data_IF_137780035762
#
_entry.id   IF_137780035762
#
_cell.length_a   1.000
_cell.length_b   1.000
_cell.length_c   1.000
_cell.angle_alpha   90.00
_cell.angle_beta   90.00
_cell.angle_gamma   90.00
#
_symmetry.space_group_name_H-M   'P 1'
#
loop_
_entity.id
_entity.type
_entity.pdbx_description
1 polymer ?
#
# COMPACT_ATOMS: atom_id res chain seq x y z
N UNK A 1 -2.39 -19.50 26.36
CA UNK A 1 -3.25 -19.45 24.92
C UNK A 1 -4.30 -19.44 25.30
N UNK A 2 -4.54 -18.48 24.40
CA UNK A 2 -6.13 -17.73 23.58
C UNK A 2 -7.37 -18.82 23.22
N UNK A 3 -7.80 -19.07 23.68
CA UNK A 3 -9.13 -20.18 23.09
C UNK A 3 -9.74 -19.54 21.75
N UNK A 4 -9.72 -20.37 20.68
CA UNK A 4 -10.34 -20.23 19.65
C UNK A 4 -11.61 -19.10 19.44
N UNK A 5 -12.80 -18.84 20.41
CA UNK A 5 -13.86 -17.83 20.07
C UNK A 5 -12.80 -16.51 20.44
N UNK A 6 -12.05 -16.30 21.41
CA UNK A 6 -11.27 -15.08 21.34
C UNK A 6 -10.41 -14.56 20.21
N UNK A 7 -9.74 -15.95 19.92
CA UNK A 7 -9.28 -15.45 18.08
C UNK A 7 -10.19 -14.92 16.92
N UNK A 8 -11.03 -15.66 17.05
CA UNK A 8 -12.39 -15.45 15.83
C UNK A 8 -12.51 -13.82 16.01
N UNK A 9 -13.12 -13.64 17.49
CA UNK A 9 -13.39 -12.04 17.60
C UNK A 9 -12.77 -11.15 16.86
N UNK A 10 -11.08 -11.32 17.26
CA UNK A 10 -10.15 -10.29 16.76
C UNK A 10 -9.76 -10.13 14.93
N UNK A 11 -10.29 -11.29 14.70
CA UNK A 11 -10.05 -11.45 13.26
C UNK A 11 -10.46 -10.03 12.16
N UNK A 12 -9.44 -9.45 11.80
CA UNK A 12 -9.89 -8.05 11.12
C UNK A 12 -10.27 -8.67 10.09
N UNK A 13 -11.16 -7.50 9.24
CA UNK A 13 -11.56 -7.63 7.70
C UNK A 13 -11.43 -6.35 6.80
N UNK A 14 -11.79 -6.68 5.70
CA UNK A 14 -11.50 -5.11 4.88
C UNK A 14 -12.15 -3.67 5.03
N UNK A 15 -13.12 -4.14 5.88
CA UNK A 15 -14.06 -2.76 6.45
C UNK A 15 -13.30 -2.19 7.81
N UNK A 16 -12.28 -2.84 8.10
CA UNK A 16 -11.50 -2.20 9.24
C UNK A 16 -10.20 -1.23 9.05
N UNK A 17 -10.21 -1.33 7.24
CA UNK A 17 -9.45 -0.61 6.56
C UNK A 17 -9.17 0.79 6.24
N UNK A 18 -8.47 1.53 6.32
CA UNK A 18 -8.26 2.97 5.77
C UNK A 18 -7.12 3.29 5.06
N UNK A 19 -6.95 3.86 4.01
CA UNK A 19 -5.84 4.89 3.46
C UNK A 19 -6.07 6.19 3.47
N UNK A 20 -5.02 6.90 3.59
CA UNK A 20 -5.30 8.06 4.34
C UNK A 20 -3.66 8.96 3.44
N UNK A 21 -4.46 9.95 2.60
CA UNK A 21 -3.33 10.68 1.52
C UNK A 21 -2.87 12.26 2.59
N UNK A 22 -1.66 12.18 2.87
CA UNK A 22 -1.05 13.45 3.20
C UNK A 22 -1.27 14.77 2.07
N UNK A 23 -1.95 15.93 2.23
CA UNK A 23 -2.15 17.17 1.28
C UNK A 23 -1.28 18.21 1.67
N UNK A 24 -0.83 18.82 1.27
CA UNK A 24 0.06 20.15 1.57
C UNK A 24 0.94 19.50 2.92
N UNK A 25 1.62 18.83 2.40
CA UNK A 25 2.33 18.47 4.54
C UNK A 25 1.65 17.98 5.27
N UNK A 26 0.89 18.83 5.71
CA UNK A 26 0.28 18.18 7.13
C UNK A 26 -1.11 17.64 7.30
N UNK A 27 -2.34 18.23 6.15
CA UNK A 27 -3.55 17.62 5.79
C UNK A 27 -3.68 16.13 5.35
N UNK A 28 -4.38 15.40 6.37
CA UNK A 28 -4.66 14.42 5.79
C UNK A 28 -6.05 14.31 4.91
N UNK A 29 -6.03 13.89 4.20
CA UNK A 29 -7.33 13.32 3.27
C UNK A 29 -7.93 11.62 3.31
N UNK A 30 -9.03 11.30 3.11
CA UNK A 30 -9.24 9.85 3.46
C UNK A 30 -9.56 9.45 1.93
N UNK A 31 -9.22 8.82 1.51
CA UNK A 31 -9.24 7.77 -0.03
C UNK A 31 -10.58 7.23 -0.07
N UNK A 32 -11.35 7.01 -0.91
CA UNK A 32 -12.52 6.21 -0.77
C UNK A 32 -12.16 5.37 -1.87
N UNK A 33 -11.52 4.27 -1.15
CA UNK A 33 -10.68 3.05 -1.77
C UNK A 33 -11.47 1.96 -1.64
N UNK A 34 -11.61 0.74 -2.61
CA UNK A 34 -12.41 -0.72 -2.64
C UNK A 34 -11.22 -1.49 -1.91
N UNK A 35 -9.90 -1.25 -2.17
CA UNK A 35 -8.91 -2.22 -2.06
C UNK A 35 -7.26 -1.78 -1.83
N UNK A 36 -6.42 -2.05 -0.67
CA UNK A 36 -5.56 -1.86 -0.55
C UNK A 36 -4.56 -2.81 -0.16
N UNK A 37 -3.23 -2.47 -0.96
CA UNK A 37 -2.17 -3.51 -0.40
C UNK A 37 -1.03 -2.90 -0.35
N UNK A 38 -0.23 -3.40 0.57
CA UNK A 38 1.26 -3.05 0.75
C UNK A 38 2.02 -4.39 0.64
N UNK A 39 3.30 -4.36 0.06
CA UNK A 39 3.65 -5.19 -0.15
C UNK A 39 5.34 -4.73 -0.31
N UNK A 40 6.20 -5.90 0.39
CA UNK A 40 7.91 -5.68 0.84
C UNK A 40 8.01 -6.71 -0.47
N UNK A 41 8.57 -6.51 -1.62
CA UNK A 41 9.38 -7.63 -2.49
C UNK A 41 10.91 -7.95 -2.66
N UNK A 42 11.19 -9.17 -1.74
CA UNK A 42 12.51 -9.30 -1.72
C UNK A 42 12.84 -10.32 -3.07
N UNK A 43 14.21 -9.79 -3.35
CA UNK A 43 14.94 -10.07 -4.39
C UNK A 43 16.30 -11.46 -3.75
N UNK A 44 16.33 -12.82 -4.02
CA UNK A 44 17.39 -13.18 -3.38
C UNK A 44 18.39 -13.91 -4.35
N UNK A 45 19.49 -14.12 -4.78
CA UNK A 45 20.41 -14.72 -5.30
C UNK A 45 20.53 -16.02 -5.12
N UNK A 46 20.27 -17.40 -6.42
CA UNK A 46 20.81 -18.54 -5.98
C UNK A 46 22.23 -18.78 -5.85
N UNK A 47 22.62 -19.44 -4.69
CA UNK A 47 24.24 -20.12 -4.60
C UNK A 47 23.60 -21.62 -4.33
N UNK A 48 24.76 -22.01 -5.51
CA UNK A 48 24.91 -23.54 -5.07
C UNK A 48 26.43 -23.74 -5.11
N UNK A 49 26.75 -24.83 -4.19
CA UNK A 49 27.67 -25.11 -3.39
C UNK A 49 28.17 -26.39 -4.17
N UNK A 50 29.29 -26.43 -4.66
CA UNK A 50 29.93 -27.51 -5.05
C UNK A 50 29.89 -28.60 -4.19
N UNK A 51 29.27 -30.11 -5.19
CA UNK A 51 29.04 -31.09 -3.88
C UNK A 51 27.73 -31.00 -3.20
N UNK A 52 27.52 -30.61 -3.07
CA UNK A 52 26.26 -29.68 -2.30
C UNK A 52 24.50 -30.04 -3.24
N UNK A 53 23.70 -30.72 -3.13
CA UNK A 53 22.37 -31.02 -3.79
C UNK A 53 21.60 -29.72 -3.33
N UNK A 54 21.73 -29.09 -2.42
CA UNK A 54 20.76 -28.22 -1.56
C UNK A 54 21.10 -26.28 -2.71
N UNK A 55 20.32 -25.42 -3.04
CA UNK A 55 20.77 -24.50 -3.08
C UNK A 55 20.27 -23.38 -2.30
N UNK A 56 20.91 -22.47 -2.29
CA UNK A 56 21.15 -21.42 -1.16
C UNK A 56 19.97 -20.02 -1.30
N UNK A 57 19.78 -19.13 -0.65
CA UNK A 57 19.59 -18.05 -1.01
C UNK A 57 20.12 -17.20 -0.64
N UNK A 58 20.80 -16.35 -1.28
CA UNK A 58 21.57 -15.02 -0.99
C UNK A 58 20.70 -13.74 -0.87
N UNK A 59 20.40 -12.77 0.15
CA UNK A 59 19.82 -11.57 -0.03
C UNK A 59 20.19 -10.78 -0.50
N UNK A 60 19.53 -10.08 -1.60
CA UNK A 60 20.09 -9.62 -2.45
C UNK A 60 19.62 -7.98 -2.35
N UNK A 61 18.00 -7.98 -2.49
CA UNK A 61 17.33 -6.30 -2.81
C UNK A 61 16.07 -6.65 -2.08
N UNK A 62 15.49 -5.63 -1.91
CA UNK A 62 13.92 -5.67 -1.26
C UNK A 62 13.69 -4.69 -1.66
N UNK A 63 12.49 -4.29 -2.30
CA UNK A 63 11.59 -3.16 -3.17
C UNK A 63 10.40 -3.04 -2.27
N UNK A 64 9.48 -1.98 -1.94
CA UNK A 64 8.25 -1.64 -1.33
C UNK A 64 7.16 -1.25 -2.48
N UNK A 65 5.76 -2.04 -2.54
CA UNK A 65 5.09 -1.44 -3.17
C UNK A 65 3.38 -0.61 -2.88
N UNK A 66 2.95 -0.05 -2.78
CA UNK A 66 1.59 0.33 -2.35
C UNK A 66 1.06 0.04 -4.04
N UNK A 67 0.06 -0.49 -3.70
CA UNK A 67 -1.07 -0.73 -4.94
C UNK A 67 -2.97 -0.67 -4.37
N UNK A 68 -3.77 0.50 -4.75
CA UNK A 68 -5.06 0.36 -4.38
C UNK A 68 -6.03 0.66 -5.39
N UNK A 69 -6.92 0.16 -5.21
CA UNK A 69 -8.78 0.82 -6.16
C UNK A 69 -9.57 1.71 -5.66
N UNK A 70 -9.34 3.03 -6.30
CA UNK A 70 -9.86 3.83 -5.75
C UNK A 70 -11.76 3.53 -6.39
N UNK A 71 -12.48 3.47 -5.19
CA UNK A 71 -13.71 3.06 -5.60
C UNK A 71 -14.56 4.53 -5.84
N UNK A 72 -14.70 6.01 -5.25
CA UNK A 72 -15.11 6.97 -5.57
C UNK A 72 -14.01 7.72 -6.54
N UNK A 73 -14.01 8.05 -7.59
CA UNK A 73 -13.02 8.49 -8.34
C UNK A 73 -12.93 9.96 -8.25
N UNK A 74 -12.35 10.74 -8.30
CA UNK A 74 -11.44 11.76 -7.36
C UNK A 74 -10.28 12.32 -8.35
N UNK A 75 -10.42 13.30 -8.99
CA UNK A 75 -9.25 14.05 -9.89
C UNK A 75 -7.73 14.96 -9.08
N UNK A 76 -8.41 15.60 -7.68
CA UNK A 76 -8.04 16.63 -7.04
C UNK A 76 -6.82 16.30 -6.31
N UNK A 77 -6.91 14.95 -5.43
CA UNK A 77 -5.73 14.39 -4.77
C UNK A 77 -4.39 13.88 -5.47
N UNK A 78 -4.69 13.17 -6.10
CA UNK A 78 -3.76 12.44 -6.94
C UNK A 78 -3.67 13.01 -8.63
N UNK A 79 -4.93 12.58 -9.56
CA UNK A 79 -4.67 12.50 -10.73
C UNK A 79 -4.43 14.06 -11.09
N UNK A 80 -4.70 15.46 -10.73
CA UNK A 80 -4.68 16.71 -11.49
C UNK A 80 -2.86 16.44 -10.74
N UNK A 81 -2.61 17.19 -9.68
CA UNK A 81 -1.19 16.44 -9.20
C UNK A 81 -0.16 16.58 -9.87
N UNK A 82 -0.43 14.66 -10.52
CA UNK A 82 0.20 13.37 -11.19
C UNK A 82 0.56 13.84 -12.66
N UNK A 83 -1.07 14.55 -12.93
CA UNK A 83 -0.60 15.26 -14.69
C UNK A 83 -0.05 16.70 -14.60
N UNK A 84 -0.04 17.03 -13.84
CA UNK A 84 0.23 18.64 -13.49
C UNK A 84 1.92 18.28 -13.44
N UNK A 85 2.77 17.34 -12.65
CA UNK A 85 4.06 17.09 -12.84
C UNK A 85 4.04 16.79 -14.08
N UNK A 86 3.82 16.09 -14.40
CA UNK A 86 3.70 14.90 -16.02
C UNK A 86 4.45 16.18 -17.22
N UNK A 87 3.27 16.75 -16.70
CA UNK A 87 3.35 18.44 -18.39
C UNK A 87 4.58 19.54 -18.11
N UNK A 88 4.59 19.31 -16.62
CA UNK A 88 6.11 20.65 -16.68
C UNK A 88 7.34 19.75 -16.41
N UNK A 89 7.33 18.21 -16.52
CA UNK A 89 8.47 17.67 -16.75
C UNK A 89 8.98 17.25 -15.07
N UNK A 90 8.51 17.89 -14.01
CA UNK A 90 9.04 17.68 -12.46
C UNK A 90 8.47 16.15 -12.13
N UNK A 91 8.76 15.12 -11.28
CA UNK A 91 9.06 14.29 -10.63
C UNK A 91 7.97 14.67 -9.42
N UNK A 92 6.85 13.64 -9.15
CA UNK A 92 6.11 13.63 -7.97
C UNK A 92 6.34 12.76 -6.92
N UNK A 93 6.01 12.95 -5.79
CA UNK A 93 5.89 12.23 -4.77
C UNK A 93 4.78 12.06 -3.80
N UNK A 94 4.16 11.22 -3.64
CA UNK A 94 3.16 11.12 -2.12
C UNK A 94 3.36 11.30 -0.81
N UNK A 95 2.90 11.08 -0.08
CA UNK A 95 3.00 10.88 1.66
C UNK A 95 1.53 9.67 1.54
N UNK A 96 1.40 8.64 1.80
CA UNK A 96 0.65 7.62 2.56
C UNK A 96 0.20 7.41 3.68
N UNK A 97 -0.35 6.99 4.53
CA UNK A 97 -1.15 6.20 6.19
C UNK A 97 -2.28 4.87 5.73
N UNK A 98 -1.33 3.88 5.55
CA UNK A 98 -2.10 2.56 5.94
C UNK A 98 -2.87 2.75 7.60
N UNK A 99 -4.27 2.07 7.25
CA UNK A 99 -4.87 2.01 8.79
C UNK A 99 -5.63 0.67 8.80
N UNK A 100 -5.49 0.23 10.05
CA UNK A 100 -6.26 -0.88 9.99
C UNK A 100 -6.68 -1.37 11.61
N UNK A 101 -7.61 -1.88 11.90
CA UNK A 101 -8.00 -2.11 13.28
C UNK A 101 -8.78 -3.32 13.84
N UNK A 102 -8.28 -3.52 15.02
CA UNK A 102 -8.68 -5.07 15.11
C UNK A 102 -10.34 -4.88 16.09
N UNK A 103 -10.78 -5.67 16.07
CA UNK A 103 -12.33 -5.38 16.61
C UNK A 103 -12.42 -4.52 17.63
N UNK A 104 -11.37 -5.37 18.45
CA UNK A 104 -11.10 -4.34 19.95
C UNK A 104 -10.87 -3.06 20.27
N UNK A 105 -10.19 -2.62 19.10
CA UNK A 105 -9.81 -1.33 18.91
C UNK A 105 -8.11 -0.95 18.75
N UNK A 106 -7.60 -2.12 19.21
CA UNK A 106 -5.94 -1.95 18.72
C UNK A 106 -5.43 -1.58 17.24
N UNK A 107 -4.89 -0.66 16.91
CA UNK A 107 -4.92 0.31 15.69
C UNK A 107 -2.93 -0.47 15.26
N UNK A 108 -3.54 -0.41 14.06
CA UNK A 108 -2.44 -0.51 13.36
C UNK A 108 -2.17 0.42 12.02
N UNK A 109 -0.86 1.29 12.37
CA UNK A 109 -0.53 2.24 11.45
C UNK A 109 0.82 2.29 11.06
N UNK A 110 0.67 1.98 9.13
CA UNK A 110 2.22 2.21 8.61
C UNK A 110 2.05 3.31 7.64
N UNK A 111 3.29 4.36 8.03
CA UNK A 111 3.81 5.15 7.44
C UNK A 111 4.22 5.25 6.01
N UNK A 112 4.03 5.51 4.22
CA UNK A 112 4.32 5.16 3.57
C UNK A 112 4.53 6.62 2.94
N UNK A 113 6.28 7.04 2.71
CA UNK A 113 7.04 8.01 2.50
C UNK A 113 7.55 8.05 1.38
N UNK A 114 7.58 9.15 0.54
CA UNK A 114 8.49 9.03 -1.01
C UNK A 114 7.83 8.09 -1.61
N UNK A 115 6.20 8.05 -2.11
CA UNK A 115 5.93 6.83 -2.59
C UNK A 115 5.68 7.59 -4.32
N UNK A 116 6.15 7.01 -5.16
CA UNK A 116 6.24 6.87 -6.43
C UNK A 116 5.31 6.75 -7.38
N UNK A 117 4.52 6.86 -8.40
CA UNK A 117 4.26 6.33 -9.52
C UNK A 117 5.16 5.52 -10.39
N UNK A 118 4.48 4.33 -10.28
CA UNK A 118 5.05 2.72 -10.64
C UNK A 118 3.86 2.05 -11.82
N UNK A 119 4.34 1.61 -12.87
CA UNK A 119 3.70 1.29 -13.69
C UNK A 119 2.41 2.11 -14.60
N UNK A 120 1.24 1.62 -14.18
CA UNK A 120 0.33 2.07 -15.65
C UNK A 120 -0.65 2.11 -14.81
N UNK A 121 -1.19 3.49 -15.10
CA UNK A 121 -2.13 4.29 -14.46
C UNK A 121 -3.49 4.58 -14.95
N UNK A 122 -4.86 4.17 -14.60
CA UNK A 122 -5.90 4.91 -15.30
C UNK A 122 -6.70 5.98 -15.23
N UNK A 123 -6.33 6.76 -16.63
CA UNK A 123 -6.90 8.10 -16.79
C UNK A 123 -8.19 7.93 -16.79
N UNK A 124 -8.55 7.10 -17.82
CA UNK A 124 -10.31 7.08 -18.03
C UNK A 124 -10.58 5.80 -18.06
N UNK A 125 -11.24 5.40 -17.64
CA UNK A 125 -12.07 3.87 -17.68
C UNK A 125 -13.50 4.02 -18.04
N UNK A 126 -14.42 3.01 -18.96
CA UNK A 126 -15.86 3.00 -19.00
C UNK A 126 -16.13 1.81 -19.15
N UNK A 127 -16.90 1.01 -18.46
CA UNK A 127 -17.58 0.12 -18.79
C UNK A 127 -19.05 -0.17 -18.30
N UNK A 128 -19.53 -0.62 -19.30
CA UNK A 128 -21.27 -0.17 -19.13
C UNK A 128 -21.71 -1.55 -18.42
N UNK A 129 -22.57 -0.71 -17.41
CA UNK A 129 -23.04 -1.38 -16.52
C UNK A 129 -22.51 -2.07 -15.01
N UNK A 130 -21.09 -1.36 -15.13
CA UNK A 130 -20.23 -1.67 -14.14
C UNK A 130 -19.83 -0.23 -13.55
N UNK A 131 -19.26 -0.43 -12.05
CA UNK A 131 -19.19 0.59 -11.19
C UNK A 131 -17.45 1.30 -11.55
N UNK A 132 -17.44 2.40 -12.03
CA UNK A 132 -15.69 3.22 -12.29
C UNK A 132 -15.00 2.60 -11.30
N UNK A 133 -13.94 2.54 -11.11
CA UNK A 133 -12.55 2.32 -10.60
C UNK A 133 -11.47 2.48 -11.10
N UNK A 134 -10.19 3.01 -10.42
CA UNK A 134 -8.99 3.27 -10.57
C UNK A 134 -8.05 2.59 -9.70
N UNK A 135 -7.41 1.93 -10.78
CA UNK A 135 -6.06 1.00 -10.18
C UNK A 135 -5.16 2.09 -10.10
N UNK A 136 -4.19 2.80 -9.01
CA UNK A 136 -3.25 3.26 -8.96
C UNK A 136 -1.99 2.33 -8.13
N UNK A 137 -1.14 2.58 -8.48
CA UNK A 137 0.14 1.29 -8.48
C UNK A 137 1.59 2.43 -7.66
N UNK A 138 1.98 2.39 -6.54
CA UNK A 138 3.40 3.22 -6.71
C UNK A 138 4.24 2.18 -5.50
N UNK A 139 6.10 2.90 -6.11
CA UNK A 139 6.90 2.44 -5.79
C UNK A 139 7.44 3.30 -4.23
N UNK A 140 7.53 2.85 -3.01
CA UNK A 140 7.59 3.14 -2.21
C UNK A 140 9.25 3.59 -1.89
N UNK A 141 9.93 5.25 -1.97
CA UNK A 141 11.24 4.84 -1.80
C UNK A 141 11.99 4.82 -0.39
N UNK A 142 11.13 5.38 0.69
CA UNK A 142 11.41 5.13 2.04
C UNK A 142 10.74 3.58 2.46
N UNK A 143 11.97 3.10 3.84
CA UNK A 143 11.55 1.75 3.86
C UNK A 143 9.82 2.44 4.88
N UNK A 144 9.06 1.83 4.73
CA UNK A 144 7.41 1.76 5.47
C UNK A 144 7.81 1.50 7.02
N UNK A 145 7.33 2.67 8.11
CA UNK A 145 7.43 2.19 9.09
C UNK A 145 6.43 1.97 10.15
N UNK A 146 6.33 1.55 10.84
CA UNK A 146 5.18 1.21 12.05
C UNK A 146 4.99 2.24 13.23
N UNK A 147 3.73 3.25 12.89
CA UNK A 147 3.62 4.23 14.01
C UNK A 147 3.25 3.28 15.19
N UNK A 148 2.06 2.28 14.97
CA UNK A 148 1.28 1.54 16.31
C UNK A 148 1.24 0.05 15.11
N UNK A 149 1.75 -0.84 15.60
CA UNK A 149 1.63 -1.73 15.04
C UNK A 149 0.89 -3.00 16.19
N UNK A 150 -0.03 -4.09 15.51
CA UNK A 150 -0.32 -5.29 16.14
C UNK A 150 0.42 -6.09 16.97
N UNK A 151 0.09 -6.32 18.44
CA UNK A 151 0.55 -7.44 18.92
C UNK A 151 0.29 -8.64 19.02
N UNK A 152 0.36 -9.15 20.14
CA UNK A 152 -0.31 -10.79 21.00
C UNK A 152 -1.49 -10.25 21.38
N UNK A 153 -2.19 -10.95 21.60
CA UNK A 153 -3.18 -10.95 22.76
C UNK A 153 -2.82 -11.44 24.36
#
# INVERSE_FOLDING_TARGET
>A
MLDQKTLVKNIMTGKDGKLLITVDGDSQELLEIDTYSVKANYTNLDYHPVGSYQKFGVPSDVAYTLTFTEAVVRDDLIMAPLLSAAATGTNISFSFRANAQRPDGTLQNLILEDCIPDGEFDLMTLTPGEVIKRNHSYRINSAPAWMDSLAGF
#
